data_IF_495029128941
#
_entry.id   IF_495029128941
#
_cell.length_a   1.000
_cell.length_b   1.000
_cell.length_c   1.000
_cell.angle_alpha   90.00
_cell.angle_beta   90.00
_cell.angle_gamma   90.00
#
_symmetry.space_group_name_H-M   'P 1'
#
loop_
_entity.id
_entity.type
_entity.pdbx_description
1 polymer ?
#
# COMPACT_ATOMS: atom_id res chain seq x y z
N UNK A 1 9.82 -5.69 -33.26
CA UNK A 1 10.52 -4.63 -32.12
C UNK A 1 11.44 -5.39 -31.64
N UNK A 2 12.50 -4.56 -31.70
CA UNK A 2 14.39 -4.89 -31.43
C UNK A 2 14.27 -5.26 -30.01
N UNK A 3 15.42 -5.53 -29.62
CA UNK A 3 15.62 -6.03 -28.50
C UNK A 3 15.71 -4.86 -27.14
N UNK A 4 16.35 -3.26 -27.89
CA UNK A 4 17.19 -2.30 -27.94
C UNK A 4 15.52 -1.51 -26.89
N UNK A 5 14.74 -1.62 -28.13
CA UNK A 5 13.19 -0.92 -28.01
C UNK A 5 12.55 -1.27 -26.85
N UNK A 6 12.75 -2.84 -26.38
CA UNK A 6 12.08 -3.35 -24.80
C UNK A 6 13.02 -2.83 -23.82
N UNK A 7 14.00 -2.63 -23.87
CA UNK A 7 14.78 -2.45 -22.70
C UNK A 7 14.73 -0.89 -22.24
N UNK A 8 14.80 -0.06 -23.18
CA UNK A 8 14.47 1.03 -23.26
C UNK A 8 13.04 1.62 -22.82
N UNK A 9 11.88 0.83 -23.45
CA UNK A 9 10.54 1.16 -22.98
C UNK A 9 10.48 0.38 -20.73
N UNK A 10 11.14 -0.55 -20.47
CA UNK A 10 11.51 -0.67 -19.34
C UNK A 10 12.14 -0.28 -18.49
N UNK A 11 12.87 0.23 -19.13
CA UNK A 11 13.87 1.57 -18.57
C UNK A 11 13.65 2.92 -17.96
N UNK A 12 12.48 3.62 -19.12
CA UNK A 12 11.60 4.73 -19.08
C UNK A 12 10.38 4.60 -18.40
N UNK A 13 9.92 3.11 -18.36
CA UNK A 13 8.30 3.38 -18.05
C UNK A 13 8.39 3.76 -15.93
N UNK A 14 7.02 4.51 -16.17
CA UNK A 14 7.08 5.79 -14.64
C UNK A 14 6.57 4.29 -13.65
N UNK A 15 6.63 3.24 -13.51
CA UNK A 15 6.67 2.14 -12.69
C UNK A 15 8.04 1.61 -12.16
N UNK A 16 8.08 1.98 -10.67
CA UNK A 16 9.56 1.46 -10.48
C UNK A 16 9.41 -0.51 -10.53
N UNK A 17 10.40 -1.13 -11.05
CA UNK A 17 10.84 -2.10 -11.67
C UNK A 17 11.88 -2.58 -11.34
N UNK A 18 12.39 -3.80 -10.56
CA UNK A 18 13.15 -4.82 -10.12
C UNK A 18 13.13 -6.07 -10.56
N UNK A 19 14.46 -6.81 -11.20
CA UNK A 19 14.56 -8.05 -11.59
C UNK A 19 15.46 -8.69 -10.63
N UNK A 20 15.30 -9.66 -10.06
CA UNK A 20 16.13 -10.62 -9.26
C UNK A 20 16.65 -11.78 -9.61
N UNK A 21 17.84 -12.58 -9.12
CA UNK A 21 17.51 -14.30 -8.73
C UNK A 21 16.26 -15.20 -8.09
N UNK A 22 16.69 -16.00 -7.91
CA UNK A 22 15.85 -17.06 -7.08
C UNK A 22 15.76 -16.84 -5.88
N UNK A 23 17.08 -16.53 -5.32
CA UNK A 23 17.77 -15.72 -4.15
C UNK A 23 17.39 -14.21 -4.00
N UNK A 24 16.20 -13.83 -4.73
CA UNK A 24 15.93 -12.47 -4.42
C UNK A 24 16.86 -11.37 -4.62
N UNK A 25 18.28 -11.38 -5.33
CA UNK A 25 19.26 -10.65 -5.51
C UNK A 25 19.26 -9.94 -6.68
N UNK A 26 18.97 -8.48 -6.47
CA UNK A 26 19.29 -7.98 -7.74
C UNK A 26 19.88 -8.12 -8.65
N UNK A 27 19.30 -7.81 -9.82
CA UNK A 27 20.08 -8.08 -10.98
C UNK A 27 20.14 -6.62 -11.67
N UNK A 28 19.14 -5.98 -11.80
CA UNK A 28 18.49 -4.65 -12.49
C UNK A 28 17.49 -4.57 -11.87
N UNK A 29 17.77 -3.09 -12.38
CA UNK A 29 16.55 -2.05 -11.96
C UNK A 29 16.47 -0.84 -12.91
N UNK A 30 15.07 -0.27 -12.88
CA UNK A 30 14.79 1.08 -14.25
C UNK A 30 15.79 2.35 -12.80
N UNK A 31 15.07 3.40 -14.02
CA UNK A 31 15.10 4.51 -13.30
C UNK A 31 14.29 4.76 -12.49
N UNK A 32 13.31 4.52 -12.70
CA UNK A 32 11.83 4.61 -11.91
C UNK A 32 12.26 4.09 -10.21
N UNK A 33 12.83 3.09 -10.03
CA UNK A 33 13.23 2.34 -9.11
C UNK A 33 14.57 3.25 -8.20
N UNK A 34 15.30 3.84 -8.77
CA UNK A 34 16.41 4.75 -8.95
C UNK A 34 15.55 6.00 -7.88
N UNK A 35 14.85 5.95 -8.54
CA UNK A 35 14.21 7.24 -7.88
C UNK A 35 13.22 7.40 -6.83
N UNK A 36 12.23 6.25 -6.83
CA UNK A 36 11.48 5.48 -5.56
C UNK A 36 12.50 5.68 -4.43
N UNK A 37 13.42 4.63 -4.75
CA UNK A 37 14.70 4.16 -3.20
C UNK A 37 15.70 4.86 -3.16
N UNK A 38 15.71 5.96 -4.13
CA UNK A 38 17.32 6.64 -3.97
C UNK A 38 18.74 6.27 -4.39
N UNK A 39 18.62 4.32 -4.06
CA UNK A 39 19.92 3.79 -4.61
C UNK A 39 19.99 3.96 -5.87
N UNK A 40 21.13 4.39 -6.83
CA UNK A 40 22.02 4.18 -8.05
C UNK A 40 21.89 2.27 -8.12
N UNK A 41 21.36 2.17 -9.70
CA UNK A 41 21.81 0.84 -10.00
C UNK A 41 22.80 0.07 -9.72
N UNK A 42 24.57 1.29 -9.98
CA UNK A 42 25.74 0.14 -9.45
C UNK A 42 25.69 -0.04 -8.00
N UNK A 43 24.83 1.15 -7.09
CA UNK A 43 25.22 0.84 -5.75
C UNK A 43 24.10 -0.57 -5.22
N UNK A 44 22.64 -1.07 -5.92
CA UNK A 44 21.83 -1.79 -5.33
C UNK A 44 21.80 -3.34 -6.47
N UNK A 45 22.29 -3.12 -7.48
CA UNK A 45 22.45 -4.85 -8.04
C UNK A 45 23.79 -5.39 -7.38
N UNK A 46 23.35 -6.79 -7.32
CA UNK A 46 24.25 -7.78 -6.41
C UNK A 46 23.71 -7.88 -4.87
N UNK A 47 23.29 -6.99 -4.68
CA UNK A 47 22.37 -6.93 -2.92
C UNK A 47 20.93 -7.32 -3.06
N UNK A 48 20.51 -7.84 -1.90
CA UNK A 48 19.35 -8.92 -1.71
C UNK A 48 17.95 -7.73 -2.05
N UNK A 49 16.97 -7.80 -1.96
CA UNK A 49 15.82 -6.95 -1.54
C UNK A 49 15.56 -6.63 -0.29
N UNK A 50 15.75 -7.16 0.70
CA UNK A 50 15.29 -7.31 1.95
C UNK A 50 16.26 -6.22 2.39
N UNK A 51 17.49 -5.41 1.79
CA UNK A 51 17.89 -4.29 2.37
C UNK A 51 16.97 -3.19 2.10
N UNK A 52 15.77 -3.02 1.27
CA UNK A 52 15.07 -1.93 1.46
C UNK A 52 14.01 -2.14 2.64
N UNK A 53 13.33 -3.28 3.16
CA UNK A 53 12.92 -3.83 4.57
C UNK A 53 12.75 -2.93 5.39
N UNK A 54 12.14 -2.49 6.65
CA UNK A 54 11.84 -1.66 7.36
C UNK A 54 11.89 -3.32 8.99
N UNK A 55 11.71 -4.22 8.66
CA UNK A 55 11.25 -5.10 9.39
C UNK A 55 10.23 -5.10 10.40
N UNK A 56 9.63 -3.96 10.02
CA UNK A 56 8.42 -3.97 10.44
C UNK A 56 7.03 -4.93 9.85
N UNK A 57 7.04 -5.32 8.20
CA UNK A 57 6.52 -5.88 7.83
C UNK A 57 6.02 -7.32 8.97
N UNK A 58 4.73 -8.09 9.08
CA UNK A 58 5.02 -8.96 9.72
C UNK A 58 5.34 -10.06 8.62
N UNK A 59 5.89 -11.65 9.84
CA UNK A 59 6.73 -12.63 8.77
C UNK A 59 5.54 -13.30 8.08
N UNK A 60 4.51 -13.23 8.35
CA UNK A 60 3.23 -14.27 7.69
C UNK A 60 3.10 -13.64 6.42
N UNK A 61 3.69 -11.94 6.11
CA UNK A 61 3.31 -11.66 4.78
C UNK A 61 4.72 -12.04 3.79
N UNK A 62 5.45 -11.91 4.67
CA UNK A 62 6.90 -12.58 3.59
C UNK A 62 6.68 -14.39 3.58
N UNK A 63 6.14 -14.72 4.36
CA UNK A 63 6.00 -16.13 4.56
C UNK A 63 4.42 -16.70 3.08
N UNK A 64 3.50 -15.84 3.13
CA UNK A 64 2.87 -15.65 2.33
C UNK A 64 3.16 -15.09 0.56
N UNK A 65 4.34 -13.95 0.41
CA UNK A 65 5.20 -13.22 -0.40
C UNK A 65 5.81 -14.73 -1.14
N UNK A 66 6.91 -15.50 -0.29
CA UNK A 66 7.58 -16.87 -0.93
C UNK A 66 6.72 -17.74 -1.45
N UNK A 67 6.16 -17.97 -0.60
CA UNK A 67 5.06 -19.64 -1.23
C UNK A 67 4.69 -18.87 -2.25
N UNK A 68 3.83 -18.18 -2.56
CA UNK A 68 3.15 -17.35 -3.94
C UNK A 68 4.10 -17.33 -4.90
N UNK A 69 4.58 -16.75 -4.81
CA UNK A 69 6.15 -16.66 -6.11
C UNK A 69 6.86 -17.68 -6.47
N UNK A 70 7.47 -18.63 -5.76
CA UNK A 70 7.78 -19.84 -5.38
C UNK A 70 6.73 -21.02 -6.07
N UNK A 71 5.20 -20.58 -5.97
CA UNK A 71 4.49 -21.71 -6.81
C UNK A 71 4.12 -21.54 -8.39
N UNK A 72 5.07 -20.46 -8.50
CA UNK A 72 4.71 -19.69 -10.04
C UNK A 72 3.62 -18.85 -10.26
N UNK A 73 2.95 -18.12 -8.94
CA UNK A 73 1.95 -17.46 -9.06
C UNK A 73 2.52 -16.20 -9.09
N UNK A 74 1.88 -15.14 -9.58
CA UNK A 74 1.85 -13.52 -8.52
C UNK A 74 1.67 -13.38 -7.45
N UNK A 75 2.54 -12.67 -6.93
CA UNK A 75 2.22 -12.16 -5.56
C UNK A 75 1.92 -10.85 -5.54
N UNK A 76 0.97 -9.94 -5.05
CA UNK A 76 0.04 -8.71 -4.67
C UNK A 76 0.10 -8.78 -2.89
N UNK A 77 0.29 -7.16 -2.75
CA UNK A 77 0.52 -6.67 -1.37
C UNK A 77 1.45 -5.47 -0.84
N UNK A 78 1.41 -5.51 0.71
CA UNK A 78 1.80 -4.18 0.98
C UNK A 78 3.42 -4.66 1.57
N UNK A 79 3.85 -3.58 1.68
CA UNK A 79 5.19 -3.71 2.49
C UNK A 79 5.78 -2.54 3.28
N UNK A 80 6.03 -2.55 4.27
CA UNK A 80 7.01 -1.47 4.85
C UNK A 80 8.53 -1.45 4.47
N UNK A 81 8.72 -0.20 3.40
CA UNK A 81 10.39 -0.30 3.31
C UNK A 81 10.75 1.15 3.58
N UNK A 82 11.84 1.08 3.29
CA UNK A 82 13.02 2.31 3.53
C UNK A 82 13.72 2.50 2.42
N UNK A 83 14.26 4.01 2.25
CA UNK A 83 14.99 5.08 1.41
C UNK A 83 16.11 4.07 1.62
N UNK A 84 17.20 4.87 0.61
CA UNK A 84 18.44 4.97 1.28
C UNK A 84 18.56 5.94 2.11
N UNK A 85 18.08 7.01 2.15
CA UNK A 85 18.21 8.04 3.49
C UNK A 85 17.43 7.51 4.50
N UNK A 86 16.88 6.75 4.26
CA UNK A 86 16.21 5.73 5.79
C UNK A 86 15.15 6.38 6.26
N UNK A 87 14.30 6.79 5.18
CA UNK A 87 12.70 7.16 5.38
C UNK A 87 11.90 5.96 5.09
N UNK A 88 10.84 5.54 6.09
CA UNK A 88 10.07 4.59 5.43
C UNK A 88 8.99 5.51 4.56
N UNK A 89 8.45 3.95 3.94
CA UNK A 89 7.58 4.32 2.69
C UNK A 89 6.46 3.18 2.60
N UNK A 90 5.31 3.23 2.45
CA UNK A 90 4.07 1.85 2.01
C UNK A 90 4.27 1.59 0.79
N UNK A 91 4.81 0.67 0.64
CA UNK A 91 5.35 -0.18 -0.83
C UNK A 91 4.39 -1.12 -1.26
N UNK A 92 3.56 -0.75 -2.13
CA UNK A 92 2.35 -2.22 -3.09
C UNK A 92 3.05 -2.19 -3.91
N UNK A 93 3.17 -3.73 -3.81
CA UNK A 93 4.30 -4.88 -4.93
C UNK A 93 3.40 -5.67 -5.46
N UNK A 94 3.76 -5.65 -6.94
CA UNK A 94 3.36 -7.27 -7.82
C UNK A 94 4.59 -8.01 -7.94
N UNK A 95 4.92 -8.79 -7.50
CA UNK A 95 6.15 -9.76 -7.53
C UNK A 95 5.57 -10.99 -8.61
N UNK A 96 6.09 -11.56 -9.81
CA UNK A 96 5.55 -12.19 -11.07
C UNK A 96 7.22 -12.93 -11.11
N UNK A 97 7.03 -14.44 -11.53
CA UNK A 97 7.79 -15.31 -11.81
C UNK A 97 8.24 -14.95 -12.70
N UNK A 98 9.60 -15.32 -13.32
CA UNK A 98 9.65 -15.25 -14.74
C UNK A 98 10.20 -16.83 -14.99
N UNK A 99 9.81 -17.61 -15.89
CA UNK A 99 9.88 -18.95 -16.32
C UNK A 99 10.92 -18.53 -17.30
N UNK A 100 11.78 -19.60 -18.03
CA UNK A 100 12.46 -20.18 -18.80
C UNK A 100 11.78 -21.31 -19.49
N UNK A 101 12.01 -21.47 -20.93
CA UNK A 101 11.55 -22.82 -21.64
C UNK A 101 10.74 -24.35 -21.54
N UNK A 102 11.97 -24.74 -20.30
CA UNK A 102 11.18 -25.20 -19.82
C UNK A 102 10.35 -25.19 -18.07
N UNK A 103 9.87 -24.13 -18.64
CA UNK A 103 9.06 -23.56 -17.30
C UNK A 103 9.15 -23.55 -15.68
N UNK A 104 10.86 -23.49 -16.13
CA UNK A 104 11.53 -23.41 -14.36
C UNK A 104 11.71 -21.56 -13.89
N UNK A 105 11.14 -21.24 -12.87
CA UNK A 105 11.63 -19.91 -12.44
C UNK A 105 13.17 -19.48 -12.46
N UNK A 106 13.79 -18.83 -13.14
CA UNK A 106 15.07 -18.53 -13.36
C UNK A 106 14.94 -16.62 -12.72
N UNK A 107 13.80 -16.05 -12.23
CA UNK A 107 13.85 -14.67 -12.29
C UNK A 107 12.55 -14.26 -11.16
N UNK A 108 12.61 -13.49 -10.67
CA UNK A 108 11.30 -13.08 -10.30
C UNK A 108 11.75 -11.10 -10.58
N UNK A 109 10.32 -10.63 -11.56
CA UNK A 109 9.65 -9.60 -11.52
C UNK A 109 9.20 -8.44 -10.53
N UNK A 110 9.56 -8.08 -9.64
CA UNK A 110 9.21 -6.98 -9.08
C UNK A 110 8.31 -5.30 -10.04
N UNK A 111 7.47 -4.88 -9.47
CA UNK A 111 6.79 -3.16 -9.60
C UNK A 111 6.69 -2.96 -8.38
N UNK A 112 6.65 -1.87 -8.06
CA UNK A 112 6.79 -1.23 -7.13
C UNK A 112 6.11 0.13 -6.96
N UNK A 113 5.49 0.63 -6.61
CA UNK A 113 4.25 1.69 -6.07
C UNK A 113 4.38 2.44 -4.33
N UNK A 114 5.16 3.33 -4.35
CA UNK A 114 4.80 4.22 -2.95
C UNK A 114 3.21 4.41 -2.81
N UNK A 115 2.88 4.41 -1.92
CA UNK A 115 1.53 4.49 -1.99
C UNK A 115 1.15 5.31 -0.13
N UNK A 116 2.38 5.44 0.20
CA UNK A 116 2.25 6.45 1.46
C UNK A 116 1.46 8.12 1.48
N UNK A 117 1.28 8.70 0.61
CA UNK A 117 0.81 9.91 0.28
C UNK A 117 -0.63 9.29 0.26
N UNK A 118 -1.13 8.65 -0.84
CA UNK A 118 -2.58 7.90 -0.74
C UNK A 118 -3.20 7.11 0.16
N UNK A 119 -2.32 6.46 1.15
CA UNK A 119 -2.83 5.91 2.45
C UNK A 119 -3.24 7.31 3.33
N UNK A 120 -2.23 7.75 3.71
CA UNK A 120 -2.22 9.16 4.69
C UNK A 120 -4.04 10.11 4.06
N UNK A 121 -4.12 10.04 2.63
CA UNK A 121 -5.35 10.93 2.43
C UNK A 121 -6.62 10.03 2.35
N UNK A 122 -6.14 8.63 2.36
CA UNK A 122 -7.16 7.58 2.72
C UNK A 122 -7.47 8.15 4.32
N UNK A 123 -6.52 7.76 4.99
CA UNK A 123 -6.93 7.79 6.19
C UNK A 123 -7.43 9.07 7.00
N UNK A 124 -6.80 10.27 6.63
CA UNK A 124 -7.22 11.64 6.59
C UNK A 124 -9.16 12.10 6.17
N UNK A 125 -9.61 11.49 5.28
CA UNK A 125 -10.90 11.15 4.80
C UNK A 125 -11.80 10.54 5.60
N UNK A 126 -11.13 9.26 5.82
CA UNK A 126 -11.97 8.65 6.95
C UNK A 126 -12.24 8.91 8.23
N UNK A 127 -11.15 9.59 8.57
CA UNK A 127 -11.36 10.44 9.71
C UNK A 127 -12.06 11.47 9.77
N UNK A 128 -12.46 12.20 8.89
CA UNK A 128 -13.14 13.30 8.77
C UNK A 128 -14.68 12.80 8.56
N UNK A 129 -14.80 11.55 7.72
CA UNK A 129 -16.21 11.37 7.41
C UNK A 129 -16.75 10.39 8.95
N UNK A 130 -15.70 9.78 10.03
CA UNK A 130 -15.92 9.42 11.31
C UNK A 130 -16.49 10.66 12.05
N UNK A 131 -15.92 11.54 11.99
CA UNK A 131 -16.30 12.74 13.39
C UNK A 131 -17.59 13.17 12.25
N UNK A 132 -17.47 13.53 10.85
CA UNK A 132 -19.08 14.34 10.59
C UNK A 132 -20.50 13.37 10.56
N UNK A 133 -20.22 11.81 11.59
CA UNK A 133 -21.24 11.09 11.19
C UNK A 133 -21.33 10.76 12.66
N UNK A 134 -20.34 11.11 13.79
CA UNK A 134 -20.51 10.86 14.91
C UNK A 134 -21.28 12.72 15.55
N UNK A 135 -21.19 13.95 14.99
CA UNK A 135 -21.50 15.07 15.21
C UNK A 135 -22.73 14.70 15.19
N UNK A 136 -23.60 14.20 13.47
CA UNK A 136 -24.82 14.03 13.18
C UNK A 136 -25.60 12.96 14.15
N UNK A 137 -24.77 12.08 14.93
CA UNK A 137 -25.84 11.46 15.40
C UNK A 137 -25.99 11.79 16.99
N UNK A 138 -24.96 12.62 17.34
CA UNK A 138 -25.26 14.00 18.52
C UNK A 138 -26.38 14.36 18.36
N UNK A 139 -26.54 14.97 16.88
CA UNK A 139 -27.60 16.54 16.46
C UNK A 139 -28.73 15.36 16.53
N UNK A 140 -29.13 14.40 16.55
CA UNK A 140 -30.55 13.60 16.73
C UNK A 140 -31.32 13.76 18.04
N UNK A 141 -32.02 14.39 17.99
CA UNK A 141 -32.82 14.68 18.93
C UNK A 141 -33.51 13.16 19.64
N UNK A 142 -33.09 12.72 20.56
CA UNK A 142 -34.13 11.48 20.72
C UNK A 142 -35.55 11.84 21.13
N UNK A 143 -36.54 11.26 20.31
CA UNK A 143 -37.81 11.91 19.89
C UNK A 143 -39.33 11.84 21.22
N UNK A 144 -38.01 11.10 21.80
CA UNK A 144 -38.78 11.44 23.53
C UNK A 144 -38.62 12.62 24.55
N UNK A 145 -37.50 13.32 23.99
CA UNK A 145 -37.43 14.63 24.54
C UNK A 145 -38.33 15.64 24.45
N UNK A 146 -39.06 15.74 23.53
CA UNK A 146 -39.74 16.52 22.56
C UNK A 146 -41.33 16.02 23.04
N UNK A 147 -41.43 14.64 22.99
CA UNK A 147 -43.26 14.52 23.53
C UNK A 147 -42.98 14.77 24.61
N UNK A 148 -42.19 15.13 25.83
CA UNK A 148 -42.62 15.29 27.71
C UNK A 148 -42.38 16.33 27.42
N UNK A 149 -42.16 17.61 26.73
CA UNK A 149 -42.20 18.86 27.00
C UNK A 149 -43.13 19.74 26.51
N UNK A 150 -43.50 18.73 25.31
CA UNK A 150 -45.36 19.59 24.62
C UNK A 150 -46.74 18.98 25.90
N UNK A 151 -46.13 17.85 26.78
CA UNK A 151 -47.12 17.16 27.28
C UNK A 151 -47.28 18.23 28.69
N UNK A 152 -45.58 18.55 29.02
CA UNK A 152 -45.67 19.29 30.07
C UNK A 152 -46.00 20.91 30.53
N UNK A 153 -45.96 21.38 29.15
CA UNK A 153 -46.37 22.84 29.06
C UNK A 153 -48.18 22.89 28.55
N UNK A 154 -48.87 21.93 28.63
CA UNK A 154 -50.28 22.13 28.53
C UNK A 154 -51.07 21.23 29.63
N UNK A 155 -50.23 21.20 31.15
CA UNK A 155 -50.81 20.61 32.08
C UNK A 155 -51.08 22.03 33.32
N UNK A 156 -50.12 23.15 32.82
CA UNK A 156 -49.95 23.63 33.42
C UNK A 156 -50.83 25.48 33.61
N UNK A 157 -51.89 24.71 32.14
CA UNK A 157 -52.71 26.11 31.99
C UNK A 157 -54.07 25.97 32.49
N UNK A 158 -54.09 24.46 33.14
CA UNK A 158 -55.62 24.23 33.63
C UNK A 158 -55.58 24.46 35.27
N UNK A 159 -54.93 24.78 35.77
CA UNK A 159 -54.62 24.89 37.77
C UNK A 159 -54.96 26.28 37.46
N UNK A 160 -55.10 27.31 36.93
CA UNK A 160 -55.33 28.42 37.30
C UNK A 160 -56.53 28.86 36.74
N UNK A 161 -57.48 28.26 37.32
CA UNK A 161 -58.78 29.01 36.46
C UNK A 161 -60.37 28.44 37.32
#
# INVERSE_FOLDING_TARGET
>A
MSLQAILETVEQAPVAISITDIRANILYVNLAFENLTGYTRDEICGKNESLLSCNTTPLEVYRDLWRTIQSGKVWRGTLVNRTKAGQSYLAELNIAPVLDAGRRITNFLGMHRDISTLHQLEQELKHQKVLSETILDLARPSWSCWTANITCCLTTRLTNG
#
